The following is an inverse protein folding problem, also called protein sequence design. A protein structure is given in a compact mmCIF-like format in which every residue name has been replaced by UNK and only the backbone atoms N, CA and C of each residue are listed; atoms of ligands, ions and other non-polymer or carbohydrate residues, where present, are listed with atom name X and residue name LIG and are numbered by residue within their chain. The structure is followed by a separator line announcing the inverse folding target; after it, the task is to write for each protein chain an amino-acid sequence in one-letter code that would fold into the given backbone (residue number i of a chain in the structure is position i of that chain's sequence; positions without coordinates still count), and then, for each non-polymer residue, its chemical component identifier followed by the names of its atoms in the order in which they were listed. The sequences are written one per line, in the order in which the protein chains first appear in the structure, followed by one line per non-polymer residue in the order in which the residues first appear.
data_IF_205614810814
#
_entry.id   IF_205614810814
#
_cell.length_a   1.000
_cell.length_b   1.000
_cell.length_c   1.000
_cell.angle_alpha   90.00
_cell.angle_beta   90.00
_cell.angle_gamma   90.00
#
_symmetry.space_group_name_H-M   'P 1'
#
loop_
_entity.id
_entity.type
_entity.pdbx_description
1 polymer ?
#
# COMPACT_ATOMS: atom_id res chain seq x y z
N UNK A 1 7.67 -49.33 41.69
CA UNK A 1 7.93 -48.40 41.79
C UNK A 1 8.74 -48.41 40.17
N UNK A 2 7.82 -47.64 39.18
CA UNK A 2 8.68 -47.73 38.11
C UNK A 2 8.24 -46.27 37.66
N UNK A 3 9.40 -45.05 37.85
CA UNK A 3 9.54 -44.04 37.02
C UNK A 3 9.38 -43.65 35.87
N UNK A 4 8.16 -43.93 35.36
CA UNK A 4 7.91 -43.05 33.66
C UNK A 4 9.10 -41.68 33.15
N UNK A 5 10.00 -42.10 32.22
CA UNK A 5 10.89 -41.23 32.25
C UNK A 5 9.88 -40.10 30.82
N UNK A 6 10.04 -39.05 30.76
CA UNK A 6 9.03 -38.24 30.06
C UNK A 6 9.11 -38.10 29.08
N UNK A 7 7.92 -37.42 28.43
CA UNK A 7 7.68 -36.63 27.34
C UNK A 7 8.07 -35.64 27.19
N UNK A 8 8.99 -35.20 26.64
CA UNK A 8 9.04 -33.64 26.87
C UNK A 8 8.15 -33.52 25.27
N UNK A 9 7.22 -32.49 25.80
CA UNK A 9 6.15 -31.92 24.83
C UNK A 9 6.83 -30.85 23.47
N UNK A 10 7.66 -31.77 22.16
CA UNK A 10 7.96 -30.84 21.49
C UNK A 10 6.71 -30.03 20.73
N UNK A 11 6.73 -29.14 21.09
CA UNK A 11 6.16 -28.05 20.51
C UNK A 11 6.42 -27.89 18.80
N UNK A 12 5.41 -28.66 18.28
CA UNK A 12 6.14 -29.08 16.70
C UNK A 12 5.83 -27.92 15.94
N UNK A 13 7.24 -27.38 15.89
CA UNK A 13 7.29 -25.99 14.60
C UNK A 13 6.50 -26.43 13.21
N UNK A 14 5.22 -26.17 13.26
CA UNK A 14 4.81 -26.13 12.18
C UNK A 14 4.79 -25.13 11.75
N UNK A 15 5.17 -25.12 10.44
CA UNK A 15 4.87 -23.67 9.82
C UNK A 15 3.61 -23.00 8.97
N UNK A 16 3.55 -22.05 10.34
CA UNK A 16 1.55 -21.88 10.38
C UNK A 16 2.01 -19.89 10.22
N UNK A 17 1.90 -20.29 8.63
CA UNK A 17 1.58 -18.69 8.24
C UNK A 17 1.12 -19.12 6.60
N UNK A 18 -0.57 -19.67 6.71
CA UNK A 18 -1.23 -19.58 5.31
C UNK A 18 -1.46 -18.09 4.24
N UNK A 19 -1.33 -17.52 3.36
CA UNK A 19 -1.36 -16.77 2.53
C UNK A 19 -2.87 -16.31 3.48
N UNK A 20 -3.68 -16.97 3.68
CA UNK A 20 -4.90 -16.04 4.18
C UNK A 20 -4.96 -15.56 5.40
N UNK A 21 -3.57 -15.51 6.74
CA UNK A 21 -3.21 -14.97 7.77
C UNK A 21 -2.62 -13.49 7.15
N UNK A 22 -1.68 -13.66 6.62
CA UNK A 22 -1.02 -12.07 5.89
C UNK A 22 -2.28 -11.27 4.85
N UNK A 23 -3.07 -11.99 4.49
CA UNK A 23 -4.51 -10.59 4.14
C UNK A 23 -5.21 -10.57 4.97
N UNK A 24 -5.83 -11.14 6.12
CA UNK A 24 -6.25 -10.76 7.29
C UNK A 24 -5.59 -9.79 7.96
N UNK A 25 -4.03 -9.91 7.98
CA UNK A 25 -3.25 -8.89 8.97
C UNK A 25 -3.26 -7.19 8.08
N UNK A 26 -3.13 -7.51 6.77
CA UNK A 26 -3.43 -6.33 5.80
C UNK A 26 -4.72 -5.78 5.83
N UNK A 27 -5.75 -6.45 6.12
CA UNK A 27 -6.70 -6.21 6.39
C UNK A 27 -7.06 -5.22 7.25
N UNK A 28 -6.35 -5.67 8.18
CA UNK A 28 -7.12 -4.94 9.48
C UNK A 28 -6.41 -3.80 9.77
N UNK A 29 -4.54 -3.99 9.44
CA UNK A 29 -3.68 -3.02 9.44
C UNK A 29 -4.81 -1.46 8.31
N UNK A 30 -5.24 -2.12 7.14
CA UNK A 30 -5.79 -1.28 6.63
C UNK A 30 -6.86 -0.46 6.72
N UNK A 31 -7.76 -1.34 8.21
CA UNK A 31 -8.63 -0.61 8.67
C UNK A 31 -8.36 0.45 9.59
N UNK A 32 -6.94 0.35 10.46
CA UNK A 32 -6.58 0.60 11.43
C UNK A 32 -5.47 1.90 10.51
N UNK A 33 -5.58 2.20 9.35
CA UNK A 33 -4.72 2.99 9.10
C UNK A 33 -5.95 4.18 8.76
N UNK A 34 -7.10 3.70 8.14
CA UNK A 34 -8.18 4.81 8.35
C UNK A 34 -8.73 5.14 9.16
N UNK A 35 -8.16 4.89 10.76
CA UNK A 35 -8.90 6.16 11.81
C UNK A 35 -8.14 7.14 11.65
N UNK A 36 -8.15 8.08 12.26
CA UNK A 36 -7.94 9.91 12.26
C UNK A 36 -6.70 9.43 12.97
N UNK A 37 -6.11 8.93 14.46
CA UNK A 37 -5.63 9.21 15.35
C UNK A 37 -4.62 7.84 15.25
N UNK A 38 -4.83 7.39 14.87
CA UNK A 38 -4.06 5.62 14.40
C UNK A 38 -2.88 6.39 13.72
N UNK A 39 -2.62 6.57 12.49
CA UNK A 39 -1.43 6.86 11.66
C UNK A 39 -0.81 8.19 12.60
N UNK A 40 -1.13 9.01 13.01
CA UNK A 40 -0.42 10.25 14.33
C UNK A 40 -0.03 9.90 15.25
N UNK A 41 -0.45 9.06 15.85
CA UNK A 41 -0.20 8.49 17.12
C UNK A 41 1.12 7.11 16.97
N UNK A 42 0.70 6.01 15.87
CA UNK A 42 1.97 5.64 15.98
C UNK A 42 3.39 6.27 15.87
N UNK A 43 3.39 7.11 14.77
CA UNK A 43 4.23 7.97 14.74
C UNK A 43 5.47 8.69 15.51
N UNK A 44 4.28 9.41 16.80
CA UNK A 44 4.31 10.22 17.86
C UNK A 44 4.29 9.68 19.03
N UNK A 45 3.32 9.09 19.28
CA UNK A 45 3.37 8.37 20.97
C UNK A 45 3.89 6.77 21.19
N UNK A 46 3.51 6.07 19.90
CA UNK A 46 4.20 4.59 20.31
C UNK A 46 5.37 4.48 19.87
N UNK A 47 6.63 4.49 21.03
CA UNK A 47 7.38 3.84 20.87
C UNK A 47 8.10 2.53 21.56
N UNK A 48 8.91 2.03 20.62
CA UNK A 48 9.36 0.47 20.89
C UNK A 48 11.03 0.46 21.52
N UNK A 49 11.12 0.20 22.33
CA UNK A 49 12.16 0.49 22.64
C UNK A 49 13.51 -0.65 22.54
N UNK A 50 12.72 -1.77 22.06
CA UNK A 50 13.94 -2.94 21.07
C UNK A 50 13.10 -3.80 20.59
N UNK A 51 13.43 -3.76 19.32
CA UNK A 51 12.71 -4.86 18.17
C UNK A 51 13.90 -6.19 18.05
N UNK A 52 13.02 -8.01 18.88
CA UNK A 52 13.99 -8.64 18.60
C UNK A 52 13.89 -9.32 17.45
N UNK A 53 12.90 -8.98 17.02
CA UNK A 53 12.75 -10.20 15.76
C UNK A 53 12.98 -9.57 14.42
N UNK A 54 13.12 -8.63 14.14
CA UNK A 54 14.24 -7.79 13.40
C UNK A 54 15.89 -7.96 13.04
N UNK A 55 15.79 -8.81 12.59
CA UNK A 55 17.32 -9.54 12.34
C UNK A 55 18.50 -8.89 11.86
N UNK A 56 18.07 -7.92 10.63
CA UNK A 56 18.77 -7.17 9.54
C UNK A 56 19.44 -6.06 10.67
N UNK A 57 19.06 -5.26 11.36
CA UNK A 57 19.59 -4.55 12.20
C UNK A 57 19.24 -4.22 13.59
N UNK A 58 19.83 -3.55 14.86
CA UNK A 58 19.51 -3.54 16.03
C UNK A 58 18.42 -2.10 15.88
N UNK A 59 17.30 -2.96 15.87
CA UNK A 59 16.54 -1.01 15.99
C UNK A 59 16.13 -1.28 17.43
N UNK A 60 16.40 0.40 17.91
CA UNK A 60 16.56 0.62 19.28
C UNK A 60 15.46 2.10 19.25
N UNK A 61 14.68 2.17 19.76
CA UNK A 61 14.18 3.38 20.56
C UNK A 61 13.19 3.62 18.90
N UNK A 62 12.62 3.12 18.57
CA UNK A 62 11.65 3.15 17.24
C UNK A 62 10.69 3.65 17.39
N UNK A 63 9.55 4.61 16.59
CA UNK A 63 8.21 4.63 16.59
C UNK A 63 7.54 3.17 15.89
N UNK A 64 6.42 3.21 16.08
CA UNK A 64 5.63 2.08 15.74
C UNK A 64 5.34 2.34 14.53
N UNK A 65 5.44 3.49 14.09
CA UNK A 65 5.00 4.26 12.67
C UNK A 65 5.99 3.88 11.86
N UNK A 66 7.18 4.52 12.63
CA UNK A 66 8.53 3.71 11.62
C UNK A 66 8.78 2.68 11.12
N UNK A 67 8.29 1.45 11.89
CA UNK A 67 8.41 0.11 12.24
C UNK A 67 7.36 -0.21 11.29
N UNK A 68 6.26 -0.02 10.90
CA UNK A 68 4.75 0.14 10.48
C UNK A 68 5.72 0.41 8.77
N UNK A 69 6.10 1.38 8.54
CA UNK A 69 7.11 1.72 7.19
C UNK A 69 8.12 1.12 6.64
N UNK A 70 9.00 0.35 7.76
CA UNK A 70 9.61 -0.77 7.57
C UNK A 70 9.22 -1.87 7.12
N UNK A 71 8.22 -2.67 7.69
CA UNK A 71 7.42 -3.90 7.61
C UNK A 71 6.96 -3.34 5.86
N UNK A 72 5.99 -2.46 5.79
CA UNK A 72 5.27 -2.33 4.32
C UNK A 72 6.39 -2.25 3.20
N UNK A 73 7.88 -1.84 3.66
CA UNK A 73 8.88 -1.56 2.86
C UNK A 73 9.15 -2.82 2.36
N UNK A 74 9.09 -3.56 3.22
CA UNK A 74 9.78 -5.14 3.07
C UNK A 74 8.67 -5.86 2.48
N UNK A 75 7.19 -5.95 2.33
CA UNK A 75 6.23 -6.31 1.94
C UNK A 75 6.17 -6.22 0.43
N UNK A 76 6.35 -4.61 0.04
CA UNK A 76 6.37 -4.18 -1.59
C UNK A 76 7.65 -5.17 -2.25
N UNK A 77 8.62 -4.56 -1.48
CA UNK A 77 10.45 -5.11 -1.93
C UNK A 77 9.99 -7.19 -2.40
N UNK A 78 9.08 -7.65 -1.58
CA UNK A 78 9.35 -9.15 -1.39
C UNK A 78 8.44 -9.36 -2.74
N UNK A 79 6.98 -8.70 -2.48
CA UNK A 79 6.48 -9.23 -3.23
C UNK A 79 6.44 -8.77 -4.84
N UNK A 80 7.28 -7.51 -5.16
CA UNK A 80 7.50 -7.42 -6.61
C UNK A 80 8.49 -7.86 -6.81
N UNK A 81 9.43 -8.68 -6.10
CA UNK A 81 10.71 -9.84 -6.38
C UNK A 81 10.30 -11.05 -6.63
N UNK A 82 9.17 -11.72 -5.91
CA UNK A 82 8.74 -13.07 -5.41
C UNK A 82 6.97 -13.56 -5.89
N UNK A 83 6.33 -12.76 -4.97
CA UNK A 83 5.05 -12.97 -5.43
C UNK A 83 4.46 -12.62 -6.79
N UNK A 84 4.69 -11.33 -7.16
CA UNK A 84 4.05 -10.70 -7.98
C UNK A 84 2.10 -10.71 -7.45
N UNK A 85 2.09 -10.46 -6.62
CA UNK A 85 0.86 -10.44 -6.07
C UNK A 85 -0.03 -9.10 -6.44
N UNK A 86 -0.96 -8.38 -7.03
CA UNK A 86 -1.47 -7.36 -6.90
C UNK A 86 -2.29 -7.21 -5.96
N UNK A 87 -2.67 -7.91 -4.92
CA UNK A 87 -3.83 -7.13 -3.81
C UNK A 87 -3.21 -7.46 -2.86
N UNK A 88 -2.15 -8.26 -2.53
CA UNK A 88 -0.46 -7.88 -1.72
C UNK A 88 0.01 -6.57 -2.00
N UNK A 89 -0.35 -5.85 -3.49
CA UNK A 89 0.73 -4.85 -3.37
C UNK A 89 -0.29 -3.76 -3.00
N UNK A 90 -1.49 -3.49 -3.39
CA UNK A 90 -2.27 -2.42 -3.63
C UNK A 90 -3.06 -2.23 -1.90
N UNK A 91 -3.16 -3.28 -1.11
CA UNK A 91 -3.12 -3.41 0.19
C UNK A 91 -2.15 -2.61 0.57
N UNK A 92 -0.75 -2.88 0.46
CA UNK A 92 0.68 -2.34 1.04
C UNK A 92 0.30 -0.91 0.90
N UNK A 93 0.20 -0.51 -0.70
CA UNK A 93 0.44 1.29 -1.26
C UNK A 93 -0.53 1.66 -0.36
N UNK A 94 -2.01 0.91 0.20
CA UNK A 94 -3.36 1.54 0.54
C UNK A 94 -3.08 2.51 1.91
N UNK A 95 -2.44 1.35 2.82
CA UNK A 95 -1.76 1.80 4.20
C UNK A 95 -0.78 2.23 4.29
N UNK A 96 0.06 2.30 3.59
CA UNK A 96 1.44 3.47 3.12
C UNK A 96 0.50 4.83 2.82
N UNK A 97 -0.11 4.92 2.15
CA UNK A 97 -0.34 6.62 1.26
C UNK A 97 -1.57 6.73 3.25
N UNK A 98 -2.40 5.87 3.46
CA UNK A 98 -3.09 6.48 4.61
C UNK A 98 -1.85 7.13 5.75
N UNK A 99 -0.97 6.34 6.43
CA UNK A 99 0.14 6.32 6.75
C UNK A 99 1.04 8.06 6.43
N UNK A 100 0.79 8.49 5.37
CA UNK A 100 1.93 8.87 4.69
C UNK A 100 2.03 10.35 5.00
N UNK A 101 0.85 11.23 5.27
CA UNK A 101 0.64 12.93 5.91
C UNK A 101 1.04 12.97 7.38
N UNK A 102 1.20 11.98 7.80
CA UNK A 102 1.65 11.72 9.42
C UNK A 102 2.69 11.61 9.36
N UNK A 103 4.33 11.00 8.55
CA UNK A 103 5.17 10.19 8.72
C UNK A 103 6.00 11.60 9.16
N UNK A 104 6.65 11.73 10.75
CA UNK A 104 7.27 12.21 11.34
C UNK A 104 8.38 12.00 12.38
N UNK A 105 9.15 12.23 12.71
CA UNK A 105 10.44 11.68 13.52
C UNK A 105 10.77 10.13 12.67
N UNK A 106 10.43 10.15 11.44
CA UNK A 106 11.09 8.89 11.18
C UNK A 106 12.52 8.08 11.19
N UNK A 107 12.73 7.34 11.75
CA UNK A 107 13.72 6.45 12.08
C UNK A 107 14.63 6.45 11.36
N UNK A 108 16.37 6.55 11.73
CA UNK A 108 16.90 6.80 10.66
C UNK A 108 17.48 5.89 9.53
N UNK A 109 17.27 5.03 10.33
CA UNK A 109 17.51 3.55 9.22
C UNK A 109 16.35 3.32 8.59
N UNK A 110 14.86 3.73 9.29
CA UNK A 110 13.73 4.13 8.15
C UNK A 110 13.78 4.77 7.42
N UNK A 111 13.98 6.03 7.39
CA UNK A 111 14.52 7.07 6.33
C UNK A 111 15.46 6.02 5.12
N UNK A 112 16.61 5.85 5.54
CA UNK A 112 16.97 5.34 4.44
C UNK A 112 16.70 3.87 3.89
N UNK A 113 16.05 3.44 4.21
CA UNK A 113 15.69 1.89 3.54
C UNK A 113 14.37 2.55 3.21
N UNK A 114 13.51 3.61 3.11
CA UNK A 114 12.77 4.50 2.04
C UNK A 114 13.10 4.87 1.29
N UNK A 115 13.97 5.39 1.07
CA UNK A 115 15.07 6.37 -0.13
C UNK A 115 15.43 4.87 -0.65
N UNK A 116 16.21 4.12 -0.22
CA UNK A 116 16.77 2.97 -0.80
C UNK A 116 15.87 2.17 -1.91
N UNK A 117 14.52 1.66 -0.91
CA UNK A 117 13.54 0.84 -1.59
C UNK A 117 12.99 1.80 -3.22
N UNK A 118 12.68 3.25 -2.95
CA UNK A 118 11.91 3.70 -3.71
C UNK A 118 12.92 3.86 -5.12
N UNK A 119 14.49 3.88 -5.18
CA UNK A 119 15.72 4.00 -6.19
C UNK A 119 15.26 2.83 -6.57
N UNK A 120 15.67 1.16 -6.00
CA UNK A 120 15.72 0.44 -6.40
C UNK A 120 14.69 0.17 -7.25
N UNK A 121 13.23 0.55 -6.77
CA UNK A 121 12.07 0.35 -7.40
C UNK A 121 11.80 1.13 -8.69
N UNK A 122 12.35 2.23 -8.93
CA UNK A 122 12.57 3.07 -9.70
C UNK A 122 13.65 2.69 -11.08
N UNK A 123 14.63 2.13 -10.65
CA UNK A 123 15.42 1.47 -11.27
C UNK A 123 14.76 0.81 -12.15
N UNK A 124 14.18 -0.55 -11.50
CA UNK A 124 13.62 -1.62 -12.39
C UNK A 124 12.82 -1.85 -12.92
N UNK A 125 11.60 -0.35 -12.70
CA UNK A 125 10.91 0.24 -13.08
C UNK A 125 11.42 0.93 -14.71
N UNK A 126 12.37 1.43 -14.99
CA UNK A 126 13.10 2.26 -16.27
C UNK A 126 13.06 1.35 -17.04
N UNK A 127 13.70 0.25 -16.15
CA UNK A 127 14.55 -1.20 -17.20
C UNK A 127 12.90 -1.87 -17.35
N UNK A 128 11.61 -1.75 -17.08
CA UNK A 128 10.77 -2.76 -17.05
C UNK A 128 10.20 -1.88 -18.81
N UNK A 129 9.83 -0.72 -18.27
CA UNK A 129 9.38 0.24 -19.86
C UNK A 129 10.28 0.12 -20.75
N UNK A 130 11.75 0.19 -20.59
CA UNK A 130 12.39 -0.02 -21.75
C UNK A 130 12.35 -1.03 -22.43
N UNK A 131 12.19 -2.24 -21.86
CA UNK A 131 11.93 -3.91 -22.39
C UNK A 131 10.37 -3.50 -23.04
N UNK A 132 9.11 -3.13 -22.49
CA UNK A 132 8.27 -2.50 -22.94
C UNK A 132 8.37 -1.65 -24.37
N UNK A 133 9.33 -1.21 -24.92
CA UNK A 133 9.29 -0.56 -26.19
C UNK A 133 9.28 0.93 -25.99
N UNK A 134 9.21 1.19 -24.41
CA UNK A 134 9.24 2.70 -24.13
C UNK A 134 7.62 3.12 -23.73
N UNK A 135 7.38 2.12 -23.20
CA UNK A 135 5.55 2.32 -23.02
C UNK A 135 5.36 2.09 -21.53
N UNK A 136 4.71 3.18 -21.11
CA UNK A 136 4.56 3.26 -19.88
C UNK A 136 3.55 2.17 -18.98
N UNK A 137 2.71 1.54 -17.82
CA UNK A 137 1.85 0.70 -18.08
C UNK A 137 0.93 2.13 -17.58
N UNK A 138 -0.47 1.46 -18.31
CA UNK A 138 -1.36 2.14 -17.85
C UNK A 138 -2.01 2.43 -16.47
N UNK A 139 -2.77 3.12 -16.16
CA UNK A 139 -3.44 3.55 -14.58
C UNK A 139 -3.48 2.75 -13.96
N UNK A 140 -4.72 2.13 -14.93
CA UNK A 140 -5.23 0.83 -14.18
C UNK A 140 -4.81 -0.52 -14.18
N UNK A 141 -3.58 -1.17 -15.13
CA UNK A 141 -2.58 -1.76 -14.78
C UNK A 141 -1.93 -2.21 -13.51
N UNK A 142 -2.37 -2.75 -12.89
CA UNK A 142 -1.81 -3.04 -11.43
C UNK A 142 -1.33 -4.48 -11.74
N UNK A 143 -2.10 -5.49 -12.18
CA UNK A 143 -1.75 -7.05 -12.52
C UNK A 143 -0.88 -7.12 -13.48
N UNK A 144 0.02 -6.20 -14.26
CA UNK A 144 0.66 -6.91 -15.12
C UNK A 144 2.57 -6.65 -14.05
N UNK A 145 3.38 -6.86 -14.31
CA UNK A 145 4.98 -6.56 -13.38
C UNK A 145 4.99 -5.34 -14.03
N UNK A 146 4.84 -4.87 -15.19
CA UNK A 146 5.24 -2.92 -15.39
C UNK A 146 4.19 -2.47 -14.11
N UNK A 147 2.94 -2.67 -14.73
CA UNK A 147 1.83 -2.39 -13.88
C UNK A 147 2.32 -1.63 -12.22
N UNK A 148 2.56 -3.10 -11.74
CA UNK A 148 2.95 -3.35 -10.52
C UNK A 148 4.44 -2.70 -9.54
N UNK A 149 5.18 -2.28 -10.76
CA UNK A 149 6.57 -1.17 -10.18
C UNK A 149 5.85 0.11 -10.86
N UNK A 150 5.53 0.36 -11.29
CA UNK A 150 4.90 1.75 -12.19
C UNK A 150 4.00 2.44 -10.46
N UNK A 151 2.81 1.50 -9.97
CA UNK A 151 2.53 1.81 -9.09
C UNK A 151 3.11 2.15 -7.62
N UNK A 152 4.25 0.74 -7.03
CA UNK A 152 4.80 1.00 -6.60
C UNK A 152 5.80 1.95 -6.09
N UNK A 153 6.23 2.42 -7.39
CA UNK A 153 7.16 3.71 -7.95
C UNK A 153 6.30 4.97 -7.56
N UNK A 154 5.09 5.36 -8.11
CA UNK A 154 4.41 6.29 -7.49
C UNK A 154 3.64 6.77 -5.99
N UNK A 155 3.70 5.71 -5.63
CA UNK A 155 3.18 5.87 -3.97
C UNK A 155 4.55 6.03 -3.28
N UNK A 156 5.63 5.59 -3.57
CA UNK A 156 6.56 5.73 -3.15
C UNK A 156 7.13 6.97 -3.07
N UNK A 157 6.84 7.85 -4.50
CA UNK A 157 6.93 9.40 -4.39
C UNK A 157 6.33 9.96 -3.76
N UNK A 158 5.15 9.22 -3.53
CA UNK A 158 3.68 10.67 -3.04
C UNK A 158 4.32 10.20 -1.68
N UNK A 159 4.72 9.55 -0.81
CA UNK A 159 4.97 9.18 0.54
C UNK A 159 6.48 9.79 1.01
N UNK A 160 7.76 9.68 -0.13
CA UNK A 160 8.53 10.99 0.17
C UNK A 160 8.10 12.44 -0.09
N UNK A 161 7.40 12.92 -0.62
CA UNK A 161 6.85 14.25 -0.90
C UNK A 161 6.02 14.81 0.59
N UNK A 162 4.92 13.66 0.86
CA UNK A 162 4.75 13.96 2.17
C UNK A 162 5.07 14.01 2.68
N UNK A 163 6.09 13.44 3.30
CA UNK A 163 7.01 13.50 4.89
C UNK A 163 8.07 14.81 4.31
N UNK A 164 8.20 15.11 2.81
CA UNK A 164 9.46 16.69 3.31
C UNK A 164 8.36 17.77 2.43
N UNK A 165 7.06 17.83 2.98
CA UNK A 165 6.60 18.87 3.19
C UNK A 165 6.75 19.83 3.82
N UNK A 166 6.35 21.04 3.50
CA UNK A 166 6.76 22.42 4.10
C UNK A 166 6.19 22.28 6.07
N UNK A 167 5.27 21.51 6.10
CA UNK A 167 4.45 21.56 7.51
C UNK A 167 4.99 20.28 8.31
N UNK A 168 6.00 19.55 7.58
CA UNK A 168 5.79 18.79 8.45
C UNK A 168 7.76 18.13 7.89
N UNK A 169 8.81 18.68 6.81
CA UNK A 169 9.93 18.73 6.78
C UNK A 169 11.06 18.87 8.19
N UNK A 170 10.78 19.97 8.84
CA UNK A 170 11.87 19.92 10.21
C UNK A 170 11.88 18.81 11.19
N UNK A 171 10.79 18.08 10.94
CA UNK A 171 10.33 16.65 11.80
C UNK A 171 11.18 15.48 10.70
N UNK A 172 11.34 15.66 9.82
CA UNK A 172 11.97 14.66 9.21
C UNK A 172 13.25 14.18 8.11
N UNK A 173 14.13 15.16 9.10
CA UNK A 173 15.72 15.72 9.05
C UNK A 173 16.24 14.40 8.25
N UNK A 174 16.01 13.20 9.75
CA UNK A 174 16.99 11.94 8.68
C UNK A 174 16.74 11.63 7.39
N UNK A 175 14.99 11.46 7.10
CA UNK A 175 15.21 11.60 5.65
C UNK A 175 15.38 12.11 4.42
N UNK A 176 15.25 13.38 4.85
CA UNK A 176 15.97 15.09 4.05
C UNK A 176 17.54 14.48 4.08
N UNK A 177 18.13 14.08 4.89
CA UNK A 177 19.54 13.51 4.70
C UNK A 177 19.68 12.21 4.16
N UNK A 178 18.67 10.99 4.44
CA UNK A 178 19.01 9.91 3.37
C UNK A 178 18.67 10.38 1.92
N UNK A 179 17.70 11.31 1.73
CA UNK A 179 17.48 12.15 0.41
C UNK A 179 18.76 12.11 -0.14
N UNK A 180 19.74 13.56 0.17
CA UNK A 180 20.89 14.28 0.20
C UNK A 180 22.19 12.67 -0.27
N UNK A 181 21.62 12.53 0.72
CA UNK A 181 22.76 10.69 0.40
C UNK A 181 22.40 10.03 -1.04
N UNK A 182 21.92 9.48 -0.98
CA UNK A 182 21.16 8.95 -2.55
C UNK A 182 21.05 10.17 -3.96
N UNK A 183 21.01 11.41 -3.71
CA UNK A 183 21.02 12.40 -4.63
C UNK A 183 21.87 12.28 -6.28
N UNK A 184 22.79 11.35 -5.71
CA UNK A 184 23.34 11.06 -7.35
C UNK A 184 22.56 10.15 -8.36
N UNK A 185 22.07 8.61 -7.46
CA UNK A 185 21.49 7.87 -8.20
C UNK A 185 20.23 8.43 -8.35
N UNK A 186 19.60 9.40 -7.60
CA UNK A 186 18.16 10.00 -8.06
C UNK A 186 18.51 10.28 -9.20
N UNK A 187 19.29 11.27 -9.00
CA UNK A 187 19.67 12.46 -10.30
C UNK A 187 20.22 11.35 -11.90
N UNK A 188 20.57 10.15 -11.72
CA UNK A 188 20.77 9.65 -12.43
C UNK A 188 19.77 8.37 -13.50
N UNK A 189 18.86 8.16 -12.65
CA UNK A 189 17.28 7.66 -12.77
C UNK A 189 16.88 8.35 -13.32
N UNK A 190 16.59 10.00 -13.02
CA UNK A 190 15.67 11.03 -13.64
C UNK A 190 15.73 11.74 -14.80
N UNK A 191 17.75 11.96 -15.18
CA UNK A 191 18.20 12.35 -16.04
C UNK A 191 18.23 10.86 -17.52
N UNK A 192 17.78 9.64 -17.21
CA UNK A 192 17.74 8.73 -18.30
C UNK A 192 17.43 9.02 -19.62
N UNK A 193 17.70 8.81 -20.21
CA UNK A 193 16.79 9.03 -22.04
C UNK A 193 15.54 8.80 -22.03
N UNK A 194 15.12 7.55 -21.23
CA UNK A 194 14.04 6.90 -21.54
C UNK A 194 13.39 6.51 -19.91
N UNK A 195 13.84 7.63 -19.26
CA UNK A 195 13.17 7.56 -18.07
C UNK A 195 11.44 7.94 -17.98
N UNK A 196 10.72 7.17 -17.36
CA UNK A 196 9.52 7.00 -17.08
C UNK A 196 8.74 8.32 -16.33
N UNK A 197 9.77 8.77 -15.58
CA UNK A 197 9.65 9.84 -14.47
C UNK A 197 9.21 11.14 -15.12
N UNK A 198 7.97 12.13 -15.06
CA UNK A 198 8.25 13.05 -15.23
C UNK A 198 9.03 14.01 -14.34
N UNK A 199 9.30 15.55 -15.17
CA UNK A 199 9.64 16.44 -14.20
C UNK A 199 9.06 16.52 -12.82
N UNK A 200 7.33 16.79 -12.70
CA UNK A 200 6.79 17.29 -12.01
C UNK A 200 5.82 15.94 -10.62
N UNK A 201 7.10 14.65 -11.35
CA UNK A 201 6.88 13.38 -10.21
C UNK A 201 8.21 14.15 -8.84
N UNK A 202 9.00 14.30 -9.39
CA UNK A 202 10.40 14.12 -8.82
C UNK A 202 10.85 15.74 -8.43
N UNK A 203 10.50 17.11 -8.84
CA UNK A 203 10.98 18.49 -8.52
C UNK A 203 10.78 18.97 -7.58
N UNK A 204 9.94 18.12 -6.17
CA UNK A 204 9.54 18.97 -5.26
C UNK A 204 10.50 18.19 -4.20
N UNK A 205 11.21 16.96 -4.77
CA UNK A 205 11.87 16.33 -3.63
C UNK A 205 12.94 16.94 -3.93
N UNK A 206 13.67 16.95 -5.68
CA UNK A 206 14.53 17.56 -5.76
C UNK A 206 15.26 18.78 -5.35
N UNK A 207 14.43 19.65 -5.18
CA UNK A 207 14.46 21.23 -4.70
C UNK A 207 15.06 21.18 -3.23
N UNK A 208 14.44 19.95 -2.16
CA UNK A 208 14.14 19.97 -1.21
C UNK A 208 15.79 19.61 -1.01
N UNK A 209 16.42 18.31 -1.96
CA UNK A 209 17.28 17.84 -2.14
C UNK A 209 18.94 18.96 -1.96
N UNK A 210 18.44 19.43 -3.16
CA UNK A 210 19.44 20.98 -3.99
C UNK A 210 20.35 21.31 -2.40
N UNK A 211 18.80 21.94 -2.06
CA UNK A 211 18.89 23.50 -0.74
C UNK A 211 19.43 22.61 -0.01
N UNK A 212 19.66 21.53 0.66
CA UNK A 212 19.91 20.32 2.09
C UNK A 212 21.55 20.38 1.81
N UNK A 213 21.77 19.62 0.28
CA UNK A 213 22.96 19.88 -0.02
C UNK A 213 23.90 21.31 -0.44
N UNK A 214 23.17 21.87 -0.64
CA UNK A 214 24.23 23.19 -0.50
C UNK A 214 24.48 23.99 1.04
N UNK A 215 23.27 23.52 1.98
CA UNK A 215 23.39 24.04 3.03
C UNK A 215 24.66 22.90 3.78
N UNK A 216 25.22 21.82 3.53
CA UNK A 216 25.68 20.56 4.15
C UNK A 216 26.93 20.68 3.63
N UNK A 217 27.17 21.04 2.43
CA UNK A 217 28.28 21.75 1.21
C UNK A 217 28.92 23.03 1.81
N UNK A 218 28.02 23.85 1.91
CA UNK A 218 28.80 25.32 2.29
C UNK A 218 28.92 25.70 3.76
N UNK A 219 28.60 24.53 4.87
CA UNK A 219 29.22 24.28 6.57
C UNK A 219 30.39 22.95 6.25
N UNK A 220 30.38 22.54 4.96
CA UNK A 220 31.81 22.07 4.92
C UNK A 220 31.63 20.51 5.72
N UNK A 221 30.35 20.25 6.05
CA UNK A 221 29.74 18.95 6.85
C UNK A 221 29.97 17.65 6.21
N UNK A 222 31.31 17.05 7.15
CA UNK A 222 32.09 15.45 6.11
C UNK A 222 31.23 14.40 6.90
N UNK A 223 30.80 14.56 7.81
CA UNK A 223 30.42 13.34 8.72
C UNK A 223 28.44 13.58 9.02
N UNK A 224 28.29 12.35 9.56
CA UNK A 224 26.48 12.10 8.89
C UNK A 224 26.33 13.47 10.26
N UNK A 225 26.70 13.43 11.54
CA UNK A 225 26.70 13.84 12.84
C UNK A 225 26.31 15.56 12.42
N UNK A 226 27.82 16.07 11.70
CA UNK A 226 27.97 17.17 11.63
C UNK A 226 26.54 17.95 10.55
N UNK A 227 26.40 17.21 9.79
CA UNK A 227 25.78 16.99 8.47
C UNK A 227 23.82 17.29 8.88
N UNK A 228 23.70 16.38 9.96
CA UNK A 228 22.27 16.64 10.75
C UNK A 228 22.24 17.70 11.48
N UNK A 229 23.18 18.35 12.45
CA UNK A 229 23.18 19.43 13.42
C UNK A 229 23.00 20.56 12.11
N UNK A 230 23.74 20.94 10.81
CA UNK A 230 23.67 21.38 10.08
C UNK A 230 22.49 21.64 9.33
N UNK A 231 21.70 20.51 9.38
CA UNK A 231 20.32 20.59 8.94
C UNK A 231 19.25 21.18 9.87
N UNK A 232 19.87 20.81 11.42
CA UNK A 232 18.53 21.37 12.40
C UNK A 232 18.60 22.48 12.53
N UNK A 233 20.11 23.58 12.31
CA UNK A 233 20.37 25.06 12.55
C UNK A 233 19.73 25.47 11.48
N UNK A 234 19.53 24.53 9.94
CA UNK A 234 19.00 25.56 9.00
C UNK A 234 17.37 25.08 8.33
N UNK A 235 16.89 24.64 9.57
CA UNK A 235 15.37 24.25 9.50
C UNK A 235 14.66 24.84 8.77
N UNK A 236 14.58 26.42 8.76
CA UNK A 236 14.02 27.73 8.25
C UNK A 236 13.82 27.42 6.75
N UNK A 237 15.17 27.39 6.32
CA UNK A 237 15.83 27.32 4.94
C UNK A 237 14.60 26.28 4.37
N UNK A 238 14.55 24.88 4.60
CA UNK A 238 14.26 23.85 3.92
C UNK A 238 12.38 23.78 4.16
N UNK A 239 11.78 24.78 5.31
CA UNK A 239 10.74 25.50 4.78
C UNK A 239 9.99 26.05 4.32
N UNK A 240 11.11 26.93 3.65
CA UNK A 240 11.40 27.75 2.60
C UNK A 240 10.87 27.18 0.87
N UNK A 241 11.56 26.06 0.58
CA UNK A 241 11.59 25.51 -0.23
C UNK A 241 10.09 25.44 -1.25
N UNK A 242 9.03 25.18 -0.98
CA UNK A 242 8.20 25.55 -1.19
C UNK A 242 7.06 26.34 -1.33
N UNK A 243 7.62 27.59 -0.98
CA UNK A 243 7.03 28.87 -1.35
C UNK A 243 7.04 29.79 -2.30
N UNK A 244 7.97 29.26 -3.66
CA UNK A 244 8.24 30.00 -4.69
C UNK A 244 7.00 29.68 -6.00
N UNK A 245 6.07 28.61 -5.60
CA UNK A 245 5.10 28.12 -6.82
C UNK A 245 3.77 28.73 -6.62
N UNK A 246 3.90 30.29 -5.61
CA UNK A 246 2.19 30.29 -5.73
C UNK A 246 2.05 31.78 -6.32
N UNK A 247 2.61 32.42 -7.20
CA UNK A 247 2.26 33.68 -7.46
C UNK A 247 1.68 33.87 -9.13
N UNK A 248 0.73 33.08 -9.54
CA UNK A 248 0.09 32.90 -10.37
C UNK A 248 -1.51 33.90 -10.38
N UNK A 249 -1.41 34.92 -11.11
CA UNK A 249 -2.21 36.20 -11.56
C UNK A 249 -3.65 34.79 -11.55
N UNK A 250 -5.06 35.99 -10.48
CA UNK A 250 -5.59 35.53 -10.51
C UNK A 250 -6.99 36.79 -11.24
N UNK A 251 -6.65 36.03 -12.36
CA UNK A 251 -8.47 37.31 -13.48
C UNK A 251 -9.45 36.99 -12.69
N UNK A 252 -10.28 37.68 -12.23
CA UNK A 252 -11.69 37.03 -12.01
C UNK A 252 -12.35 37.48 -13.48
N UNK A 253 -13.10 36.50 -13.84
CA UNK A 253 -14.10 36.77 -14.77
C UNK A 253 -15.19 35.78 -13.91
N UNK A 254 -16.88 36.76 -13.78
CA UNK A 254 -17.31 35.70 -13.78
C UNK A 254 -18.35 35.52 -14.93
N UNK A 255 -19.32 34.42 -14.91
CA UNK A 255 -20.43 34.04 -15.87
C UNK A 255 -21.02 33.15 -14.83
N UNK A 256 -22.34 32.90 -14.80
CA UNK A 256 -23.75 32.24 -14.08
C UNK A 256 -24.13 30.81 -14.23
N UNK A 257 -24.72 30.39 -13.55
CA UNK A 257 -25.54 29.15 -13.45
C UNK A 257 -26.67 28.68 -14.50
N UNK A 258 -26.63 27.44 -14.52
CA UNK A 258 -28.05 26.88 -14.83
C UNK A 258 -28.07 25.37 -14.33
N UNK A 259 -29.05 25.01 -13.97
CA UNK A 259 -29.56 23.45 -13.19
C UNK A 259 -29.93 22.49 -14.05
N UNK A 260 -29.33 21.46 -13.69
CA UNK A 260 -30.27 20.02 -13.62
C UNK A 260 -29.78 18.94 -12.76
N UNK A 261 -30.42 18.22 -11.69
CA UNK A 261 -30.18 17.23 -11.05
C UNK A 261 -30.91 15.71 -11.77
N UNK A 262 -29.71 14.59 -11.10
CA UNK A 262 -30.04 13.41 -11.41
C UNK A 262 -29.57 12.21 -11.61
N UNK A 263 -29.09 11.62 -11.02
CA UNK A 263 -28.78 10.06 -11.32
C UNK A 263 -27.56 9.06 -10.49
N UNK A 264 -27.91 8.43 -9.82
CA UNK A 264 -27.07 7.18 -8.76
C UNK A 264 -26.37 6.44 -9.91
N UNK A 265 -25.34 6.56 -9.35
CA UNK A 265 -23.82 5.37 -9.88
C UNK A 265 -22.90 5.55 -9.49
N UNK A 266 -22.43 4.32 -8.42
CA UNK A 266 -20.80 4.52 -7.91
C UNK A 266 -20.21 4.22 -8.98
N UNK A 267 -18.90 5.26 -9.33
CA UNK A 267 -18.15 5.53 -9.76
C UNK A 267 -16.60 5.17 -9.11
N UNK A 268 -15.75 4.54 -9.39
CA UNK A 268 -14.46 4.73 -9.22
C UNK A 268 -14.00 5.67 -9.08
N UNK A 269 -13.40 7.02 -8.19
CA UNK A 269 -12.98 7.85 -9.15
C UNK A 269 -12.19 8.25 -9.44
N UNK A 270 -12.03 8.65 -10.85
CA UNK A 270 -10.98 9.08 -11.93
C UNK A 270 -10.19 10.03 -11.25
N UNK A 271 -8.68 9.68 -11.22
CA UNK A 271 -7.56 10.50 -10.47
C UNK A 271 -7.55 11.51 -11.74
N UNK A 272 -7.81 13.01 -12.22
CA UNK A 272 -7.64 13.88 -13.19
C UNK A 272 -6.15 14.40 -12.81
N UNK A 273 -5.55 14.12 -13.94
CA UNK A 273 -3.98 14.28 -13.97
C UNK A 273 -3.97 16.30 -14.55
N UNK A 274 -4.20 16.46 -13.55
CA UNK A 274 -3.18 18.29 -13.13
C UNK A 274 -3.51 18.58 -12.23
N UNK A 275 -2.13 17.97 -11.70
CA UNK A 275 -1.52 18.11 -9.86
C UNK A 275 -1.61 20.01 -9.85
N UNK A 276 -2.46 20.97 -9.84
CA UNK A 276 -2.15 22.27 -9.59
C UNK A 276 -2.20 22.23 -7.95
N UNK A 277 -1.20 22.92 -7.11
CA UNK A 277 -0.71 22.96 -6.19
C UNK A 277 -2.13 22.91 -4.81
N UNK A 278 -3.15 23.16 -5.20
CA UNK A 278 -4.03 22.96 -4.47
C UNK A 278 -4.71 21.45 -4.49
N UNK A 279 -4.64 20.78 -5.26
CA UNK A 279 -5.03 19.71 -5.42
C UNK A 279 -3.82 18.66 -4.11
N UNK A 280 -2.98 19.31 -3.77
CA UNK A 280 -2.34 18.34 -3.01
C UNK A 280 -2.78 19.08 -1.72
N UNK A 281 -3.31 19.87 -1.09
CA UNK A 281 -4.62 19.68 -0.01
C UNK A 281 -5.14 19.21 -0.34
N UNK A 282 -6.23 18.93 -1.17
CA UNK A 282 -7.18 18.09 -1.98
C UNK A 282 -6.89 16.35 -1.69
N UNK A 283 -5.65 15.78 -1.61
CA UNK A 283 -5.12 14.61 -1.52
C UNK A 283 -4.75 14.36 0.52
N UNK A 284 -4.93 15.49 0.73
CA UNK A 284 -5.16 15.04 2.50
C UNK A 284 -6.31 14.82 3.20
N UNK A 285 -7.27 14.80 2.21
CA UNK A 285 -8.75 14.30 2.56
C UNK A 285 -8.94 12.35 2.02
N UNK A 286 -8.13 11.88 0.61
CA UNK A 286 -8.21 10.84 0.04
C UNK A 286 -7.93 9.93 1.36
N UNK A 287 -8.42 8.56 1.73
CA UNK A 287 -8.16 7.50 2.64
C UNK A 287 -8.62 6.27 2.09
N UNK A 288 -7.79 5.15 2.17
CA UNK A 288 -8.09 4.29 1.33
C UNK A 288 -9.17 3.55 2.32
N UNK A 289 -10.10 3.21 1.83
CA UNK A 289 -11.11 2.81 2.92
C UNK A 289 -11.02 1.01 2.42
N UNK A 290 -11.07 0.34 3.81
CA UNK A 290 -11.76 -1.05 3.22
C UNK A 290 -13.27 -0.82 3.03
N UNK A 291 -13.75 -1.58 1.51
CA UNK A 291 -14.74 -2.18 1.17
C UNK A 291 -15.03 -3.68 1.68
N UNK A 292 -15.89 -3.68 2.47
CA UNK A 292 -16.15 -4.98 2.88
C UNK A 292 -16.94 -6.04 1.64
N UNK A 293 -16.46 -6.90 1.61
CA UNK A 293 -17.22 -7.71 0.30
C UNK A 293 -18.62 -7.87 0.26
N UNK A 294 -19.68 -8.57 -0.51
CA UNK A 294 -21.37 -8.69 -0.19
C UNK A 294 -21.20 -9.48 0.80
N UNK A 295 -19.90 -10.26 0.98
CA UNK A 295 -20.28 -12.15 1.64
C UNK A 295 -19.22 -12.36 2.34
N UNK A 296 -18.69 -11.46 3.10
CA UNK A 296 -17.10 -11.45 4.10
C UNK A 296 -16.93 -12.43 5.06
N UNK A 297 -18.15 -13.38 5.49
CA UNK A 297 -18.39 -14.87 6.21
C UNK A 297 -17.45 -15.76 5.04
N UNK A 298 -17.23 -15.56 3.80
CA UNK A 298 -17.01 -16.49 2.80
C UNK A 298 -15.53 -16.51 2.68
N UNK A 299 -15.19 -15.64 3.23
CA UNK A 299 -13.25 -15.78 3.50
C UNK A 299 -13.33 -16.06 4.99
N UNK A 300 -13.27 -15.41 5.76
CA UNK A 300 -13.51 -14.85 8.04
C UNK A 300 -14.08 -16.22 8.35
N UNK A 301 -14.67 -16.55 7.91
CA UNK A 301 -15.67 -17.55 8.76
C UNK A 301 -14.75 -18.94 8.63
N UNK A 302 -14.48 -19.39 7.25
CA UNK A 302 -13.61 -20.57 7.60
C UNK A 302 -11.77 -20.85 7.77
N UNK A 303 -11.49 -19.30 7.46
CA UNK A 303 -10.31 -18.69 8.19
C UNK A 303 -10.19 -18.73 9.37
N UNK A 304 -10.85 -18.15 10.53
CA UNK A 304 -11.52 -18.08 11.77
C UNK A 304 -11.69 -19.72 12.66
N UNK A 305 -12.03 -20.26 11.62
CA UNK A 305 -12.48 -21.66 11.85
C UNK A 305 -10.80 -22.49 11.85
N UNK A 306 -10.29 -22.43 10.76
CA UNK A 306 -9.15 -22.91 10.84
C UNK A 306 -8.51 -22.74 11.89
N UNK A 307 -7.74 -21.47 12.32
CA UNK A 307 -7.33 -20.99 13.56
C UNK A 307 -7.69 -21.58 14.88
N UNK A 308 -8.94 -21.79 14.83
CA UNK A 308 -9.27 -22.22 16.24
C UNK A 308 -9.04 -23.75 16.22
N UNK A 309 -9.70 -24.19 15.45
CA UNK A 309 -9.51 -25.75 15.15
C UNK A 309 -7.73 -26.22 15.45
N UNK A 310 -6.99 -25.45 14.53
CA UNK A 310 -5.90 -25.85 14.49
C UNK A 310 -4.82 -25.68 15.67
N UNK A 311 -5.63 -24.24 16.74
CA UNK A 311 -4.62 -23.62 17.75
C UNK A 311 -4.99 -23.88 18.96
N UNK A 312 -7.04 -24.48 19.18
CA UNK A 312 -6.92 -24.73 20.22
C UNK A 312 -7.35 -26.53 20.47
N UNK A 313 -7.55 -27.11 19.19
CA UNK A 313 -8.23 -28.77 19.20
C UNK A 313 -7.44 -28.90 19.14
N UNK A 314 -6.08 -28.92 18.78
CA UNK A 314 -4.85 -29.60 18.54
C UNK A 314 -4.34 -30.91 19.14
N UNK A 315 -4.33 -29.93 20.76
CA UNK A 315 -4.00 -31.07 21.96
C UNK A 315 -5.61 -31.32 22.60
N UNK A 316 -6.62 -31.03 22.25
CA UNK A 316 -8.00 -30.56 23.33
C UNK A 316 -8.75 -31.97 22.90
N UNK A 317 -9.52 -31.45 21.08
CA UNK A 317 -10.34 -32.34 21.13
C UNK A 317 -9.95 -32.84 19.69
N UNK A 318 -10.05 -34.08 19.19
CA UNK A 318 -10.27 -34.48 17.97
C UNK A 318 -11.67 -34.26 17.25
N UNK A 319 -11.70 -33.74 15.99
CA UNK A 319 -12.55 -33.26 15.06
C UNK A 319 -12.64 -33.85 13.66
N UNK A 320 -13.32 -34.07 13.22
CA UNK A 320 -13.42 -34.94 11.71
C UNK A 320 -13.66 -33.43 11.05
N UNK A 321 -12.66 -33.03 9.94
CA UNK A 321 -12.53 -31.85 9.06
C UNK A 321 -13.74 -31.90 8.05
N UNK A 322 -13.56 -33.22 7.96
CA UNK A 322 -14.71 -33.51 6.59
C UNK A 322 -16.26 -33.38 7.11
N UNK A 323 -16.36 -33.08 8.38
CA UNK A 323 -18.19 -33.33 8.73
C UNK A 323 -18.46 -31.95 9.62
N UNK A 324 -17.59 -30.84 8.97
CA UNK A 324 -17.77 -29.65 10.28
C UNK A 324 -19.40 -28.59 9.23
N UNK A 325 -20.30 -28.95 9.96
CA UNK A 325 -21.52 -28.13 9.49
C UNK A 325 -21.58 -26.34 10.11
N UNK A 326 -20.48 -25.53 9.95
CA UNK A 326 -21.00 -24.31 10.69
C UNK A 326 -21.58 -23.54 10.69
N UNK A 327 -22.56 -23.62 9.62
CA UNK A 327 -23.54 -22.70 9.15
C UNK A 327 -24.42 -23.10 7.93
N UNK A 328 -25.87 -22.66 8.03
CA UNK A 328 -26.35 -23.44 6.66
C UNK A 328 -26.17 -21.94 5.42
N UNK A 329 -24.71 -21.76 5.28
CA UNK A 329 -24.50 -21.16 4.11
C UNK A 329 -24.94 -22.46 3.19
N UNK A 330 -25.69 -22.14 2.15
CA UNK A 330 -26.02 -22.73 0.49
C UNK A 330 -27.61 -23.66 0.57
N UNK A 331 -28.16 -23.14 1.44
CA UNK A 331 -29.60 -24.23 1.37
C UNK A 331 -30.55 -22.91 0.65
N UNK A 332 -30.31 -21.97 0.36
CA UNK A 332 -30.79 -20.70 -0.29
C UNK A 332 -30.83 -20.47 -1.59
N UNK A 333 -30.25 -21.06 -2.59
CA UNK A 333 -29.77 -20.80 -4.21
C UNK A 333 -30.55 -22.11 -4.87
N UNK A 334 -30.66 -23.13 -4.19
CA UNK A 334 -31.54 -24.46 -5.07
C UNK A 334 -33.13 -24.22 -5.05
N UNK A 335 -33.40 -23.36 -3.85
CA UNK A 335 -35.14 -23.66 -3.71
C UNK A 335 -36.31 -22.72 -4.39
N UNK A 336 -35.64 -21.71 -5.50
CA UNK A 336 -36.44 -20.83 -6.42
C UNK A 336 -36.20 -21.82 -7.48
N UNK A 337 -35.88 -22.74 -8.22
CA UNK A 337 -35.78 -23.63 -9.15
C UNK A 337 -36.59 -24.63 -9.35
N UNK A 338 -37.42 -25.07 -8.45
CA UNK A 338 -38.47 -26.42 -8.30
C UNK A 338 -39.47 -26.17 -7.93
N UNK A 339 -40.32 -25.13 -7.74
CA UNK A 339 -41.55 -24.61 -7.82
C UNK A 339 -42.08 -23.63 -9.25
N UNK A 340 -42.04 -23.90 -9.91
CA UNK A 340 -42.63 -23.27 -11.24
C UNK A 340 -43.26 -23.84 -12.08
N UNK A 341 -43.33 -25.90 -11.81
CA UNK A 341 -44.29 -26.48 -12.34
C UNK A 341 -45.67 -26.68 -12.15
N UNK A 342 -46.90 -26.29 -12.60
CA UNK A 342 -48.00 -26.58 -13.25
C UNK A 342 -49.10 -25.78 -12.59
N UNK A 343 -49.54 -24.68 -13.61
CA UNK A 343 -50.67 -24.78 -14.01
C UNK A 343 -51.50 -23.33 -14.57
N UNK A 344 -51.63 -23.15 -15.93
CA UNK A 344 -52.47 -22.42 -16.21
C UNK A 344 -52.32 -21.64 -17.79
N UNK A 345 -53.06 -22.89 -18.95
CA UNK A 345 -53.21 -21.75 -20.44
C UNK A 345 -53.20 -20.51 -20.99
N UNK A 346 -52.52 -20.71 -21.64
CA UNK A 346 -52.54 -19.04 -23.14
C UNK A 346 -52.05 -19.23 -24.26
N UNK A 347 -52.76 -19.14 -25.40
CA UNK A 347 -52.10 -19.21 -26.34
C UNK A 347 -51.09 -18.32 -26.75
N UNK A 348 -50.05 -19.06 -27.57
CA UNK A 348 -48.81 -18.32 -28.98
C UNK A 348 -49.28 -17.00 -29.26
N UNK A 349 -48.31 -16.42 -29.67
CA UNK A 349 -47.38 -15.87 -30.75
C UNK A 349 -46.43 -15.13 -31.33
N UNK A 350 -45.69 -15.97 -32.10
CA UNK A 350 -44.31 -15.32 -32.10
C UNK A 350 -43.85 -14.36 -32.47
N UNK A 351 -42.39 -13.51 -32.47
CA UNK A 351 -41.60 -13.64 -33.12
C UNK A 351 -40.43 -13.04 -32.26
N UNK A 352 -39.07 -13.26 -33.24
CA UNK A 352 -37.44 -12.59 -33.10
C UNK A 352 -37.03 -13.35 -32.35
N UNK A 353 -35.91 -13.79 -32.88
CA UNK A 353 -34.73 -14.20 -33.18
C UNK A 353 -33.71 -14.01 -32.49
N UNK A 354 -32.80 -15.45 -31.61
CA UNK A 354 -31.46 -15.29 -31.46
C UNK A 354 -30.16 -14.72 -31.87
N UNK A 355 -29.33 -14.45 -31.20
CA UNK A 355 -27.48 -14.13 -31.20
C UNK A 355 -27.07 -14.15 -29.81
N UNK A 356 -26.37 -15.65 -29.39
CA UNK A 356 -25.08 -16.18 -29.36
C UNK A 356 -24.34 -14.97 -28.54
N UNK A 357 -24.31 -15.33 -26.61
CA UNK A 357 -23.24 -15.49 -26.76
C UNK A 357 -22.86 -16.63 -25.59
N UNK A 358 -21.66 -17.51 -25.68
CA UNK A 358 -21.54 -18.88 -24.59
C UNK A 358 -20.12 -18.01 -24.29
N UNK A 359 -19.84 -17.93 -22.89
CA UNK A 359 -18.65 -17.99 -22.11
C UNK A 359 -18.61 -18.75 -20.85
N UNK A 360 -18.42 -20.10 -21.11
CA UNK A 360 -18.34 -20.91 -20.26
C UNK A 360 -17.09 -20.84 -19.37
N UNK A 361 -17.09 -20.88 -18.15
CA UNK A 361 -15.53 -21.16 -17.27
C UNK A 361 -15.70 -22.60 -16.68
N UNK A 362 -14.51 -23.28 -17.33
CA UNK A 362 -14.88 -24.24 -16.56
C UNK A 362 -13.26 -24.39 -15.88
N UNK A 363 -13.21 -24.45 -14.85
CA UNK A 363 -12.02 -25.07 -13.64
C UNK A 363 -11.71 -25.92 -13.56
N UNK A 364 -10.88 -26.46 -14.12
CA UNK A 364 -9.82 -27.77 -13.90
C UNK A 364 -8.92 -27.38 -13.57
N UNK A 365 -8.46 -27.71 -11.89
CA UNK A 365 -6.59 -27.71 -11.34
C UNK A 365 -6.97 -29.24 -11.19
N UNK A 366 -6.05 -29.96 -12.03
CA UNK A 366 -5.29 -31.38 -11.73
C UNK A 366 -4.01 -31.34 -11.06
N UNK A 367 -3.94 -32.11 -9.76
CA UNK A 367 -2.58 -32.31 -8.98
C UNK A 367 -1.52 -33.06 -10.41
N UNK A 368 -0.58 -32.71 -10.04
CA UNK A 368 0.58 -33.42 -9.94
C UNK A 368 1.63 -32.86 -9.34
N UNK A 369 2.12 -33.80 -8.55
CA UNK A 369 3.45 -34.62 -8.00
C UNK A 369 4.75 -33.09 -8.09
#
# INVERSE_FOLDING_TARGET
MSRSKGTEVQVMERPFRSPSQLYVILILLLIFSQDASFPTDSFRRSNIPHVVWFKERQLKNISLGSLLVLSLLRCITFNLNRMQDPFLLSNCCAVLLNLSPNIANLHSYASMRLVSVLLATMKRYTVLVMKNGGRVAGEEDVTSLLGMYSEACRILLQVVKHAVRRKIVDRNLHLVYALVYHRRDLNTIVKAKSTPFRPVDTEKIRTVIAKADELIQGASARRADESMKVLEQNVHVLKGTHASSSRGTRSRLNSESSHSEGGSGASVASLDSTISDSTMNGMEDFKFTYEEEGDPETFFVPYIWDVIVSTVTSNTLEWDRMNIEVFPIMHHVEMTMEMGGIAGSGTVNDDETVVNSKSGFATDIGDVV
#
